data_IF_906840431891
#
_entry.id   IF_906840431891
#
_cell.length_a   1.000
_cell.length_b   1.000
_cell.length_c   1.000
_cell.angle_alpha   90.00
_cell.angle_beta   90.00
_cell.angle_gamma   90.00
#
_symmetry.space_group_name_H-M   'P 1'
#
loop_
_entity.id
_entity.type
_entity.pdbx_description
1 polymer ?
#
# COMPACT_ATOMS: atom_id res chain seq x y z
N UNK A 1 53.73 6.25 -13.19
CA UNK A 1 52.29 6.10 -14.40
C UNK A 1 51.16 5.33 -13.58
N UNK A 2 50.27 5.78 -12.90
CA UNK A 2 49.25 5.31 -12.51
C UNK A 2 48.20 5.77 -12.21
N UNK A 3 47.23 6.20 -13.03
CA UNK A 3 45.69 6.33 -13.32
C UNK A 3 44.94 5.85 -14.42
N UNK A 4 44.82 4.94 -14.48
CA UNK A 4 43.32 4.45 -15.13
C UNK A 4 42.41 4.08 -14.84
N UNK A 5 41.08 4.70 -14.36
CA UNK A 5 39.80 4.61 -14.72
C UNK A 5 39.42 3.58 -14.10
N UNK A 6 38.87 3.00 -12.73
CA UNK A 6 37.44 2.51 -12.15
C UNK A 6 36.75 3.44 -12.29
N UNK A 7 35.53 3.66 -13.67
CA UNK A 7 34.68 4.46 -13.72
C UNK A 7 33.96 3.06 -13.57
N UNK A 8 33.39 2.79 -12.48
CA UNK A 8 31.83 2.20 -11.97
C UNK A 8 31.02 2.95 -12.61
N UNK A 9 30.56 2.02 -13.86
CA UNK A 9 29.27 2.36 -14.49
C UNK A 9 28.15 1.98 -13.68
N UNK A 10 27.97 3.47 -12.63
CA UNK A 10 26.50 2.93 -12.48
C UNK A 10 25.42 3.14 -13.59
N UNK A 11 25.02 2.24 -13.95
CA UNK A 11 23.71 1.88 -14.77
C UNK A 11 22.59 2.23 -13.62
N UNK A 12 22.39 3.38 -13.81
CA UNK A 12 20.65 3.67 -13.41
C UNK A 12 20.42 3.05 -14.30
N UNK A 13 20.17 2.01 -14.17
CA UNK A 13 18.68 1.07 -14.59
C UNK A 13 17.69 1.80 -14.45
N UNK A 14 16.83 2.26 -15.09
CA UNK A 14 15.60 2.95 -15.22
C UNK A 14 14.44 1.71 -15.13
N UNK A 15 14.69 1.19 -13.67
CA UNK A 15 13.68 0.30 -13.24
C UNK A 15 12.36 0.35 -13.87
N UNK A 16 12.40 -0.24 -15.06
CA UNK A 16 10.45 0.19 -15.15
C UNK A 16 9.79 -0.83 -14.40
N UNK A 17 8.23 0.02 -14.25
CA UNK A 17 7.40 -0.38 -13.16
C UNK A 17 6.95 -1.77 -13.86
N UNK A 18 6.45 -2.95 -12.98
CA UNK A 18 6.67 -4.05 -13.62
C UNK A 18 4.86 -3.84 -13.68
N UNK A 19 4.27 -5.03 -14.98
CA UNK A 19 3.15 -4.98 -14.98
C UNK A 19 2.13 -5.77 -14.24
N UNK A 20 0.57 -5.54 -14.28
CA UNK A 20 -0.27 -6.15 -13.82
C UNK A 20 -1.64 -5.95 -14.39
N UNK A 21 -1.92 -7.37 -13.99
CA UNK A 21 -2.97 -7.74 -14.96
C UNK A 21 -4.02 -8.24 -13.69
N UNK A 22 -5.18 -8.55 -14.42
CA UNK A 22 -6.24 -9.52 -13.78
C UNK A 22 -6.52 -10.42 -14.25
N UNK A 23 -6.69 -11.80 -14.03
CA UNK A 23 -7.19 -12.63 -14.95
C UNK A 23 -7.53 -14.00 -14.24
N UNK A 24 -8.69 -14.34 -14.84
CA UNK A 24 -8.81 -16.31 -13.62
C UNK A 24 -7.59 -16.97 -13.60
N UNK A 25 -7.37 -17.49 -12.31
CA UNK A 25 -5.91 -18.36 -12.23
C UNK A 25 -7.10 -19.11 -11.31
N UNK A 26 -6.25 -20.62 -11.04
CA UNK A 26 -6.45 -21.23 -9.95
C UNK A 26 -7.19 -20.82 -8.50
N UNK A 27 -8.35 -21.26 -8.24
CA UNK A 27 -9.07 -21.12 -6.91
C UNK A 27 -8.02 -20.63 -5.82
N UNK A 28 -7.19 -21.52 -5.50
CA UNK A 28 -6.01 -21.37 -4.68
C UNK A 28 -4.83 -20.10 -4.65
N UNK A 29 -4.78 -19.93 -5.46
CA UNK A 29 -3.83 -18.94 -6.25
C UNK A 29 -4.45 -17.65 -6.15
N UNK A 30 -3.70 -16.60 -5.49
CA UNK A 30 -3.86 -15.24 -5.66
C UNK A 30 -3.07 -14.23 -6.68
N UNK A 31 -1.98 -14.80 -6.63
CA UNK A 31 -1.25 -13.83 -7.88
C UNK A 31 -0.24 -14.89 -8.38
N UNK A 32 -0.06 -14.96 -9.89
CA UNK A 32 1.30 -15.44 -10.51
C UNK A 32 2.02 -14.53 -10.67
N UNK A 33 3.26 -14.64 -11.25
CA UNK A 33 4.30 -14.06 -11.51
C UNK A 33 5.44 -14.65 -12.62
N UNK A 34 5.71 -13.78 -13.42
CA UNK A 34 6.65 -14.33 -14.30
C UNK A 34 7.80 -12.95 -14.77
N UNK A 35 8.81 -12.64 -14.58
CA UNK A 35 9.85 -11.85 -14.11
C UNK A 35 8.96 -10.47 -13.80
N UNK A 36 9.12 -9.21 -14.19
CA UNK A 36 8.28 -8.04 -13.72
C UNK A 36 6.98 -8.37 -14.01
N UNK A 37 6.47 -9.42 -14.82
CA UNK A 37 5.05 -9.22 -15.21
C UNK A 37 3.64 -10.26 -14.02
N UNK A 38 2.78 -9.40 -13.39
CA UNK A 38 2.35 -10.08 -12.37
C UNK A 38 0.80 -10.24 -12.65
N UNK A 39 -0.23 -11.26 -12.15
CA UNK A 39 -1.18 -11.42 -12.54
C UNK A 39 -2.18 -12.01 -11.49
N UNK A 40 -3.24 -11.00 -11.35
CA UNK A 40 -3.46 -11.31 -10.14
C UNK A 40 -5.14 -12.37 -10.02
N UNK A 41 -5.72 -12.96 -9.53
CA UNK A 41 -6.73 -13.53 -9.86
C UNK A 41 -7.92 -13.01 -9.92
N UNK A 42 -8.78 -12.59 -10.77
CA UNK A 42 -9.92 -11.63 -10.88
C UNK A 42 -10.82 -12.66 -10.01
N UNK A 43 -11.19 -13.66 -9.59
CA UNK A 43 -12.33 -14.13 -9.16
C UNK A 43 -12.24 -14.06 -7.21
N UNK A 44 -10.86 -13.59 -7.11
CA UNK A 44 -10.71 -13.58 -5.62
C UNK A 44 -9.85 -14.80 -4.59
N UNK A 45 -9.92 -15.24 -3.74
CA UNK A 45 -9.45 -16.31 -3.07
C UNK A 45 -11.20 -16.94 -2.19
N UNK A 46 -11.24 -18.27 -2.41
CA UNK A 46 -11.95 -19.12 -2.10
C UNK A 46 -13.12 -18.81 -0.40
N UNK A 47 -13.91 -18.96 -0.27
CA UNK A 47 -14.25 -18.84 0.86
C UNK A 47 -13.49 -19.70 2.19
N UNK A 48 -13.71 -18.55 3.34
CA UNK A 48 -12.26 -18.74 4.49
C UNK A 48 -11.43 -18.67 3.79
N UNK A 49 -10.66 -18.27 2.64
CA UNK A 49 -9.42 -17.90 2.37
C UNK A 49 -8.96 -16.19 2.20
N UNK A 50 -7.67 -15.56 1.73
CA UNK A 50 -7.39 -14.46 1.97
C UNK A 50 -6.02 -14.13 1.24
N UNK A 51 -5.77 -13.45 0.62
CA UNK A 51 -4.90 -13.19 0.47
C UNK A 51 -3.68 -11.85 0.74
N UNK A 52 -2.33 -12.31 1.04
CA UNK A 52 -1.48 -10.68 1.65
C UNK A 52 -0.74 -10.41 0.74
N UNK A 53 -0.92 -9.01 0.42
CA UNK A 53 0.01 -8.63 -0.77
C UNK A 53 1.74 -8.65 0.33
N UNK A 54 1.99 -8.25 1.37
CA UNK A 54 3.25 -8.58 2.23
C UNK A 54 3.99 -9.39 1.26
N UNK A 55 3.31 -10.50 1.56
CA UNK A 55 3.71 -11.83 1.97
C UNK A 55 3.73 -12.53 0.15
N UNK A 56 2.96 -12.05 -0.62
CA UNK A 56 2.94 -12.73 -1.95
C UNK A 56 4.13 -11.65 -2.52
N UNK A 57 4.84 -10.30 -2.47
CA UNK A 57 5.62 -9.33 -2.53
C UNK A 57 7.07 -10.41 -2.13
N UNK A 58 6.99 -10.52 -0.80
CA UNK A 58 8.21 -11.16 0.15
C UNK A 58 8.24 -12.72 -1.11
N UNK A 59 7.21 -13.61 -1.41
CA UNK A 59 7.59 -14.77 -2.29
C UNK A 59 8.23 -14.44 -3.37
N UNK A 60 7.63 -13.30 -4.13
CA UNK A 60 8.62 -12.90 -4.98
C UNK A 60 9.70 -12.38 -5.12
N UNK A 61 9.78 -11.44 -4.22
CA UNK A 61 11.77 -11.30 -3.78
C UNK A 61 12.72 -12.03 -3.30
N UNK A 62 11.92 -13.43 -3.09
CA UNK A 62 13.14 -14.87 -2.75
C UNK A 62 12.73 -15.44 -4.12
N UNK A 63 12.31 -15.82 -4.98
CA UNK A 63 11.96 -16.12 -6.75
C UNK A 63 11.42 -15.44 -7.41
N UNK A 64 12.17 -14.18 -7.82
CA UNK A 64 11.72 -13.75 -9.12
C UNK A 64 11.42 -13.75 -10.71
N UNK A 65 12.02 -14.73 -11.49
CA UNK A 65 12.21 -15.16 -12.44
C UNK A 65 10.05 -16.11 -12.86
N UNK A 66 9.88 -16.87 -12.24
CA UNK A 66 8.77 -17.35 -11.84
C UNK A 66 8.29 -18.10 -10.71
N UNK A 67 6.72 -17.67 -10.57
CA UNK A 67 5.94 -18.63 -9.56
C UNK A 67 4.86 -18.22 -9.36
N UNK A 68 4.43 -18.51 -7.71
CA UNK A 68 2.89 -18.50 -7.50
C UNK A 68 2.90 -18.15 -6.09
N UNK A 69 1.41 -17.25 -5.88
CA UNK A 69 1.28 -17.10 -4.34
C UNK A 69 -0.27 -17.34 -3.81
N UNK A 70 -0.31 -18.60 -2.77
CA UNK A 70 -1.53 -19.08 -2.67
C UNK A 70 -2.11 -18.18 -1.36
N UNK A 71 -3.56 -18.60 -1.54
CA UNK A 71 -4.50 -17.91 -1.04
C UNK A 71 -3.86 -18.73 0.75
N UNK A 72 -4.19 -18.12 1.70
CA UNK A 72 -4.14 -18.21 3.19
C UNK A 72 -5.57 -18.44 3.89
N UNK A 73 -5.53 -19.12 4.53
CA UNK A 73 -6.66 -19.75 5.70
C UNK A 73 -7.15 -18.25 6.33
N UNK A 74 -7.99 -17.88 6.89
CA UNK A 74 -8.74 -16.63 7.33
C UNK A 74 -8.20 -16.93 9.04
N UNK A 75 -8.02 -17.97 9.66
CA UNK A 75 -7.64 -18.47 11.08
C UNK A 75 -6.86 -17.19 11.69
N UNK A 76 -6.12 -17.11 10.85
CA UNK A 76 -4.90 -15.91 10.82
C UNK A 76 -5.10 -14.78 10.90
N UNK A 77 -6.07 -14.26 11.09
CA UNK A 77 -7.08 -12.87 11.18
C UNK A 77 -7.05 -12.82 12.75
N UNK A 78 -6.18 -11.95 13.68
CA UNK A 78 -6.67 -11.23 14.94
C UNK A 78 -6.98 -10.06 14.38
N UNK A 79 -8.03 -8.99 14.60
CA UNK A 79 -8.43 -8.04 14.57
C UNK A 79 -7.37 -7.04 15.63
N UNK A 80 -7.19 -6.17 15.71
CA UNK A 80 -6.29 -5.68 17.02
C UNK A 80 -7.63 -5.25 17.83
N UNK A 81 -7.38 -5.18 18.76
CA UNK A 81 -8.12 -5.10 20.14
C UNK A 81 -7.47 -3.49 21.10
N UNK A 82 -7.98 -3.43 21.51
CA UNK A 82 -8.24 -1.94 22.73
C UNK A 82 -7.20 -0.58 22.20
N UNK A 83 -6.16 -0.17 22.74
CA UNK A 83 -5.90 1.50 22.48
C UNK A 83 -4.31 0.88 21.82
N UNK A 84 -3.95 2.05 21.32
CA UNK A 84 -2.42 2.58 20.16
C UNK A 84 -1.98 3.55 20.71
N UNK A 85 -0.90 3.75 20.43
CA UNK A 85 -0.17 5.10 21.06
C UNK A 85 -0.31 5.46 19.13
N UNK A 86 -0.47 6.66 19.13
CA UNK A 86 -0.04 7.23 17.83
C UNK A 86 1.54 7.44 17.41
N UNK A 87 2.39 7.64 18.26
CA UNK A 87 3.46 8.48 18.02
C UNK A 87 3.74 9.79 18.59
N UNK A 88 5.13 10.53 17.98
CA UNK A 88 5.11 11.95 18.57
C UNK A 88 4.30 12.50 16.96
N UNK A 89 3.29 13.39 17.48
CA UNK A 89 3.07 14.08 16.05
C UNK A 89 4.11 15.27 15.52
N UNK A 90 4.96 15.40 14.61
CA UNK A 90 5.49 16.49 14.31
C UNK A 90 4.73 17.18 13.79
N UNK A 91 4.02 18.43 14.61
CA UNK A 91 3.06 19.48 14.71
C UNK A 91 3.02 20.22 13.05
N UNK A 92 3.34 19.97 11.93
CA UNK A 92 3.46 20.62 10.82
C UNK A 92 3.16 19.06 9.74
N UNK A 93 2.09 19.46 9.00
CA UNK A 93 1.38 18.53 7.95
C UNK A 93 2.21 19.33 6.76
N UNK A 94 2.90 18.20 6.30
CA UNK A 94 3.69 18.34 5.35
C UNK A 94 2.99 18.17 3.77
N UNK A 95 3.13 18.89 2.85
CA UNK A 95 2.15 19.40 2.01
C UNK A 95 3.43 18.56 1.42
N UNK A 96 3.23 18.75 -0.20
CA UNK A 96 3.95 18.54 -1.76
C UNK A 96 3.70 20.57 -2.13
N UNK A 97 5.10 20.14 -2.65
CA UNK A 97 5.54 21.62 -3.17
C UNK A 97 4.62 22.21 -4.20
N UNK A 98 4.44 20.84 -4.48
CA UNK A 98 3.21 21.52 -5.78
C UNK A 98 2.68 20.41 -5.89
N UNK A 99 1.08 20.78 -5.92
CA UNK A 99 0.00 20.18 -6.57
C UNK A 99 -0.52 19.22 -4.92
N UNK A 100 -0.79 17.77 -5.19
CA UNK A 100 -1.47 16.94 -4.32
C UNK A 100 -1.20 15.19 -4.27
N UNK A 101 -1.66 14.42 -3.71
CA UNK A 101 -1.47 13.08 -3.58
C UNK A 101 -2.86 12.03 -4.06
N UNK A 102 -2.67 11.47 -4.84
CA UNK A 102 -1.49 11.21 -5.63
C UNK A 102 -1.21 11.85 -6.36
N UNK A 103 0.29 11.86 -6.50
CA UNK A 103 1.04 12.68 -7.29
C UNK A 103 1.84 11.60 -8.23
N UNK A 104 2.09 12.11 -9.78
CA UNK A 104 3.16 10.99 -10.10
C UNK A 104 4.00 11.50 -10.58
N UNK A 105 5.42 10.85 -10.43
CA UNK A 105 6.67 11.03 -10.63
C UNK A 105 7.24 10.82 -11.99
N UNK A 106 8.77 10.64 -12.40
CA UNK A 106 9.18 10.31 -13.26
C UNK A 106 10.79 9.05 -12.59
N UNK A 107 10.99 9.31 -11.73
CA UNK A 107 11.99 8.71 -11.12
C UNK A 107 11.92 8.05 -9.87
N UNK A 108 12.07 6.60 -10.08
CA UNK A 108 12.28 5.88 -8.77
C UNK A 108 12.93 6.34 -7.60
N UNK A 109 12.83 5.99 -6.23
CA UNK A 109 13.20 6.39 -5.20
C UNK A 109 13.30 7.68 -4.62
N UNK A 110 14.28 8.20 -3.98
CA UNK A 110 14.17 9.79 -3.51
C UNK A 110 14.87 10.48 -3.77
N UNK A 111 14.69 10.74 -5.70
CA UNK A 111 15.65 11.96 -6.13
C UNK A 111 14.47 12.91 -7.12
N UNK A 112 13.50 12.29 -7.15
CA UNK A 112 12.33 12.76 -7.92
C UNK A 112 11.77 14.23 -7.17
N UNK A 113 12.54 15.72 -7.80
CA UNK A 113 11.75 16.66 -7.56
C UNK A 113 10.50 17.04 -7.46
N UNK A 114 9.40 16.41 -8.11
CA UNK A 114 8.27 16.37 -7.75
C UNK A 114 7.17 15.74 -6.53
N UNK A 115 8.17 14.94 -6.11
CA UNK A 115 8.05 14.10 -5.06
C UNK A 115 8.47 15.12 -3.36
N UNK A 116 8.80 16.81 -4.10
CA UNK A 116 9.52 17.19 -2.84
C UNK A 116 8.42 18.00 -1.64
N UNK A 117 8.48 17.81 -0.70
CA UNK A 117 7.23 18.87 0.19
C UNK A 117 7.93 20.16 0.17
N UNK A 118 7.17 20.61 0.55
CA UNK A 118 7.50 22.42 1.57
C UNK A 118 8.50 22.52 2.09
N UNK A 119 8.83 21.85 3.21
CA UNK A 119 10.61 21.65 3.97
C UNK A 119 11.56 21.36 3.31
N UNK A 120 11.69 21.07 1.78
CA UNK A 120 12.24 20.74 1.29
C UNK A 120 12.64 18.90 1.39
N UNK A 121 12.10 17.87 2.27
CA UNK A 121 12.53 16.42 2.12
C UNK A 121 11.93 16.03 0.76
N UNK A 122 12.42 15.00 0.62
CA UNK A 122 11.98 14.59 -1.17
C UNK A 122 11.50 12.92 -0.33
N UNK A 123 10.09 12.79 -0.65
CA UNK A 123 9.47 11.22 -0.39
C UNK A 123 9.71 10.42 -1.74
N UNK A 124 9.42 9.13 -1.04
CA UNK A 124 9.46 8.24 -2.49
C UNK A 124 9.13 8.26 -3.47
N UNK A 125 9.51 8.27 -4.36
CA UNK A 125 8.98 7.82 -5.90
C UNK A 125 9.07 5.89 -6.29
N UNK A 126 7.42 5.08 -6.04
CA UNK A 126 7.56 3.97 -6.47
C UNK A 126 5.96 3.85 -7.11
N UNK A 127 6.71 2.32 -7.81
CA UNK A 127 5.44 1.75 -8.78
C UNK A 127 4.07 1.86 -8.04
N UNK A 128 3.10 1.75 -8.75
CA UNK A 128 1.60 1.49 -8.71
C UNK A 128 1.21 0.52 -9.54
N UNK A 129 -0.08 -0.31 -9.09
CA UNK A 129 -0.78 -1.45 -9.69
C UNK A 129 -0.94 -0.96 -11.31
N UNK A 130 -1.17 0.20 -12.00
CA UNK A 130 -1.21 0.73 -13.30
C UNK A 130 0.20 1.14 -14.21
N UNK A 131 0.91 0.11 -13.74
CA UNK A 131 2.45 0.59 -13.94
C UNK A 131 3.17 2.19 -13.96
N UNK A 132 2.51 3.02 -13.52
CA UNK A 132 2.99 3.87 -13.48
C UNK A 132 3.84 4.63 -11.66
N UNK A 133 4.21 5.31 -11.77
CA UNK A 133 5.53 5.69 -10.41
C UNK A 133 4.33 6.85 -10.31
N UNK A 134 4.43 7.20 -8.67
CA UNK A 134 3.83 7.93 -7.74
C UNK A 134 4.42 8.33 -6.14
N UNK A 135 4.40 9.38 -5.92
CA UNK A 135 5.23 9.60 -4.65
C UNK A 135 4.34 9.02 -3.40
N UNK A 136 4.90 8.20 -2.69
CA UNK A 136 4.37 8.11 -1.24
C UNK A 136 4.46 9.43 -0.75
N UNK A 137 3.03 9.09 0.15
CA UNK A 137 3.13 10.45 1.42
C UNK A 137 3.76 10.38 2.43
N UNK A 138 4.15 11.44 2.93
CA UNK A 138 4.82 11.26 4.37
C UNK A 138 3.73 10.91 5.39
N UNK A 139 3.81 10.02 6.19
CA UNK A 139 2.88 9.82 7.81
C UNK A 139 2.60 10.89 8.12
N UNK A 140 3.21 12.22 8.10
CA UNK A 140 2.91 13.38 8.49
C UNK A 140 2.31 14.67 7.61
N UNK A 141 1.73 13.88 6.39
CA UNK A 141 1.14 14.49 5.26
C UNK A 141 -0.55 15.00 5.44
N UNK A 142 -0.88 15.65 4.91
CA UNK A 142 -1.87 16.08 4.81
C UNK A 142 -3.10 14.89 4.41
N UNK A 143 -2.56 13.99 3.95
CA UNK A 143 -3.10 12.79 3.07
C UNK A 143 -3.76 11.39 4.52
N UNK A 144 -2.90 12.18 5.66
CA UNK A 144 -2.95 11.42 7.03
C UNK A 144 -4.04 12.39 8.13
N UNK A 145 -4.37 13.25 7.76
CA UNK A 145 -4.96 14.65 8.75
C UNK A 145 -5.85 13.85 9.35
N UNK A 146 -6.96 13.07 8.94
CA UNK A 146 -7.96 12.67 9.78
C UNK A 146 -7.35 11.44 11.51
N UNK A 147 -5.98 10.96 10.49
CA UNK A 147 -5.27 10.16 12.18
C UNK A 147 -5.22 11.18 12.84
N UNK A 148 -4.62 11.77 12.43
CA UNK A 148 -3.51 12.77 13.31
C UNK A 148 -4.75 13.55 14.04
N UNK A 149 -5.11 14.00 14.13
CA UNK A 149 -6.97 14.98 14.22
C UNK A 149 -7.25 14.08 15.14
N UNK A 150 -7.67 12.76 15.23
CA UNK A 150 -8.13 11.71 16.14
C UNK A 150 -6.95 11.97 17.41
N UNK A 151 -6.19 11.65 16.67
CA UNK A 151 -4.82 11.45 17.57
C UNK A 151 -4.79 12.65 18.99
N UNK A 152 -4.85 13.53 18.07
CA UNK A 152 -4.65 15.22 19.31
C UNK A 152 -5.54 15.19 20.11
N UNK A 153 -6.55 14.71 19.51
CA UNK A 153 -8.08 15.15 20.10
C UNK A 153 -8.10 14.06 21.51
N UNK A 154 -7.53 13.17 21.79
CA UNK A 154 -7.65 11.52 22.18
C UNK A 154 -6.42 11.76 23.01
N UNK A 155 -5.26 12.45 24.02
CA UNK A 155 -3.84 12.51 24.32
C UNK A 155 -3.11 11.68 23.61
N UNK A 156 -3.04 11.39 22.44
CA UNK A 156 -2.13 10.70 21.62
C UNK A 156 -2.48 9.29 21.74
N UNK A 157 -3.45 8.91 21.60
CA UNK A 157 -4.01 7.69 21.92
C UNK A 157 -5.56 7.29 20.54
N UNK A 158 -5.16 6.40 19.99
CA UNK A 158 -6.36 6.16 19.35
C UNK A 158 -6.72 4.47 18.93
N UNK A 159 -7.93 3.93 19.04
CA UNK A 159 -8.45 2.46 19.11
C UNK A 159 -7.39 1.77 17.87
N UNK A 160 -7.07 0.77 18.35
CA UNK A 160 -6.21 -0.29 17.19
C UNK A 160 -6.60 -0.42 16.28
N UNK A 161 -7.70 -0.54 15.75
CA UNK A 161 -7.97 -0.95 14.70
C UNK A 161 -8.17 0.57 13.73
N UNK A 162 -8.12 1.32 14.06
CA UNK A 162 -8.13 2.69 13.62
C UNK A 162 -6.53 3.09 13.09
N UNK A 163 -5.65 2.65 14.29
CA UNK A 163 -4.31 2.83 14.06
C UNK A 163 -3.76 1.69 12.92
N UNK A 164 -4.70 0.62 13.53
CA UNK A 164 -4.23 -0.51 11.82
C UNK A 164 -4.95 0.13 10.44
N UNK A 165 -5.59 0.38 10.67
CA UNK A 165 -6.28 1.62 9.36
C UNK A 165 -4.83 1.79 8.51
N UNK A 166 -4.70 3.00 9.55
CA UNK A 166 -3.90 4.09 9.65
C UNK A 166 -2.69 3.33 9.00
N UNK A 167 -1.82 2.61 9.34
CA UNK A 167 -0.19 1.81 9.14
C UNK A 167 -0.73 1.42 7.78
N UNK A 168 -1.57 0.31 7.54
CA UNK A 168 -2.05 0.18 6.41
C UNK A 168 -2.22 0.64 5.19
N UNK A 169 -2.93 1.90 5.72
CA UNK A 169 -3.00 2.95 4.10
C UNK A 169 -1.94 3.27 3.78
N UNK A 170 -1.22 3.89 4.99
CA UNK A 170 0.55 4.38 4.66
C UNK A 170 1.06 3.44 3.84
N UNK A 171 1.05 2.43 4.37
CA UNK A 171 1.99 1.28 3.75
C UNK A 171 1.77 1.46 2.48
N UNK A 172 0.39 0.80 2.07
CA UNK A 172 -0.50 0.96 0.85
C UNK A 172 -0.82 1.49 -0.11
N UNK A 173 -0.53 2.97 0.32
CA UNK A 173 -1.46 4.18 -0.35
C UNK A 173 -1.00 3.92 -1.82
N UNK A 174 -0.13 3.56 -2.50
CA UNK A 174 0.42 3.80 -3.75
C UNK A 174 -0.06 2.64 -4.47
N UNK A 175 0.06 1.21 -4.00
CA UNK A 175 -0.76 0.37 -4.72
C UNK A 175 -2.14 0.72 -4.22
N UNK A 176 -3.20 1.01 -3.70
CA UNK A 176 -4.26 1.23 -3.24
C UNK A 176 -5.41 2.09 -4.07
N UNK A 177 -4.34 3.32 -3.97
CA UNK A 177 -4.69 4.42 -5.11
C UNK A 177 -4.68 4.18 -6.56
N UNK A 178 -3.82 3.43 -6.67
CA UNK A 178 -3.65 2.88 -8.03
C UNK A 178 -4.30 1.44 -8.19
N UNK A 179 -5.37 0.74 -7.54
CA UNK A 179 -5.07 -0.66 -7.55
C UNK A 179 -5.89 -1.00 -9.05
N UNK A 180 -5.78 -2.65 -9.51
CA UNK A 180 -6.67 -2.85 -10.23
C UNK A 180 -8.07 -3.58 -9.45
N UNK A 181 -8.88 -3.15 -10.22
CA UNK A 181 -10.46 -3.74 -10.11
C UNK A 181 -10.61 -4.67 -9.10
N UNK A 182 -10.07 -6.18 -9.55
CA UNK A 182 -9.40 -7.13 -9.33
C UNK A 182 -8.93 -7.40 -7.30
N UNK A 183 -8.17 -6.29 -7.76
CA UNK A 183 -7.11 -6.03 -5.87
C UNK A 183 -7.70 -5.55 -4.96
N UNK A 184 -8.63 -5.25 -5.19
CA UNK A 184 -9.25 -3.91 -3.90
C UNK A 184 -10.37 -5.55 -3.24
N UNK A 185 -10.36 -6.21 -3.72
CA UNK A 185 -11.02 -7.22 -2.57
C UNK A 185 -10.40 -8.83 -2.38
N UNK A 186 -8.99 -9.02 -3.11
CA UNK A 186 -8.15 -10.03 -3.38
C UNK A 186 -7.04 -9.31 -2.27
N UNK A 187 -6.79 -8.60 -1.88
CA UNK A 187 -5.55 -8.63 -0.98
C UNK A 187 -6.32 -8.50 0.24
N UNK A 188 -5.79 -8.51 1.44
CA UNK A 188 -6.79 -8.16 2.99
C UNK A 188 -5.94 -7.00 3.26
N UNK A 189 -5.34 -6.42 2.98
CA UNK A 189 -4.23 -5.26 3.27
C UNK A 189 -5.42 -3.95 3.19
N UNK A 190 -6.02 -4.33 1.88
CA UNK A 190 -6.76 -3.86 0.15
C UNK A 190 -8.97 -3.62 1.57
N UNK A 191 -8.70 -4.71 1.87
CA UNK A 191 -9.77 -4.88 2.84
C UNK A 191 -10.01 -4.04 3.91
N UNK A 192 -9.06 -3.99 4.66
CA UNK A 192 -8.83 -3.02 6.21
C UNK A 192 -8.87 -1.53 5.79
N UNK A 193 -8.50 -1.22 4.54
CA UNK A 193 -8.31 0.38 3.87
C UNK A 193 -10.10 0.84 3.31
N UNK A 194 -10.13 -0.46 2.91
CA UNK A 194 -11.72 0.00 2.40
C UNK A 194 -13.36 -0.55 3.64
N UNK A 195 -12.72 -0.64 4.41
CA UNK A 195 -13.31 -1.35 5.56
C UNK A 195 -14.34 -2.51 4.56
N UNK A 196 -14.26 -3.05 3.74
CA UNK A 196 -15.21 -4.28 2.78
C UNK A 196 -14.34 -5.40 3.48
N UNK A 197 -14.68 -6.17 4.53
CA UNK A 197 -14.53 -7.53 4.79
C UNK A 197 -14.07 -8.45 3.54
N UNK A 198 -13.15 -8.80 3.14
CA UNK A 198 -13.17 -9.98 1.65
C UNK A 198 -14.23 -10.38 1.05
N UNK A 199 -15.09 -10.71 0.16
CA UNK A 199 -16.17 -11.49 0.03
C UNK A 199 -16.00 -12.89 0.46
N UNK A 200 -14.92 -13.64 0.56
CA UNK A 200 -14.10 -14.76 1.08
C UNK A 200 -14.96 -15.12 2.62
N UNK A 201 -14.96 -13.90 3.21
CA UNK A 201 -14.64 -14.14 5.21
C UNK A 201 -16.11 -14.81 4.99
N UNK A 202 -17.73 -14.84 4.78
CA UNK A 202 -18.69 -15.51 5.09
C UNK A 202 -18.74 -14.56 6.36
N UNK A 203 -18.44 -13.35 7.43
CA UNK A 203 -18.73 -13.08 8.72
C UNK A 203 -19.22 -11.96 7.73
N UNK A 204 -20.41 -11.86 7.58
CA UNK A 204 -21.59 -11.11 7.21
C UNK A 204 -22.01 -10.24 8.38
N UNK A 205 -21.49 -10.29 9.69
CA UNK A 205 -22.09 -9.67 10.77
C UNK A 205 -21.12 -8.94 12.04
N UNK A 206 -20.12 -9.14 11.21
CA UNK A 206 -18.53 -8.47 12.58
C UNK A 206 -18.76 -7.10 12.05
N UNK A 207 -18.31 -6.89 10.87
CA UNK A 207 -18.27 -4.97 10.80
C UNK A 207 -18.94 -3.89 10.65
N UNK A 208 -20.75 -4.12 11.22
CA UNK A 208 -21.71 -3.65 11.15
C UNK A 208 -21.89 -1.75 12.27
N UNK A 209 -20.33 -2.26 12.87
CA UNK A 209 -21.09 -0.94 13.94
C UNK A 209 -19.63 -0.58 14.60
N UNK A 210 -19.24 -0.07 13.39
CA UNK A 210 -18.16 0.99 13.16
C UNK A 210 -18.18 1.64 12.23
N UNK A 211 -19.86 2.51 12.04
CA UNK A 211 -20.06 3.69 11.18
C UNK A 211 -19.13 5.01 11.78
N UNK A 212 -17.59 5.01 11.46
CA UNK A 212 -17.20 6.29 11.15
C UNK A 212 -17.92 6.71 9.96
N UNK A 213 -18.98 7.57 9.49
CA UNK A 213 -19.38 8.24 8.97
C UNK A 213 -18.06 8.94 8.57
N UNK A 214 -17.14 9.10 7.89
CA UNK A 214 -16.35 9.86 7.16
C UNK A 214 -16.88 9.93 6.30
N UNK A 215 -17.62 10.87 5.73
CA UNK A 215 -17.92 11.88 4.44
C UNK A 215 -17.07 11.73 3.77
N UNK A 216 -17.30 10.77 2.21
CA UNK A 216 -16.79 10.89 1.45
C UNK A 216 -17.05 12.75 0.95
N UNK A 217 -16.69 13.57 1.47
CA UNK A 217 -16.32 14.74 0.57
C UNK A 217 -15.25 15.29 0.37
N UNK A 218 -14.50 15.44 -0.71
CA UNK A 218 -13.42 16.05 -1.38
C UNK A 218 -12.48 15.40 -1.98
N UNK A 219 -13.41 14.76 -3.33
CA UNK A 219 -12.95 14.82 -4.84
C UNK A 219 -13.13 15.85 -5.09
#
# INVERSE_FOLDING_TARGET
>A
MLTFFLLKFFHTLSQECPTYTCSELDPMICMTWKSTSFTFNSNGCPTNYVCSLTKAMIAYSLSPDIGSYSCESVTTYTTATGYSYCGQDLAYRKSLKTGSFPKQCTSQGFSDSACMLEDGTIVECKCGFDSSLYCKPNPNSEVFSNFWSSCSSNDDIVPAKFYEYYKTYYDYYVEYKTSLSCTTLLFKEFSVISGKVPASTGIANAFRMVGIGILAWGL
#
